data_IF_291770492367
#
_entry.id   IF_291770492367
#
_cell.length_a   1.000
_cell.length_b   1.000
_cell.length_c   1.000
_cell.angle_alpha   90.00
_cell.angle_beta   90.00
_cell.angle_gamma   90.00
#
_symmetry.space_group_name_H-M   'P 1'
#
loop_
_entity.id
_entity.type
_entity.pdbx_description
1 polymer ?
#
# COMPACT_ATOMS: atom_id res chain seq x y z
N UNK A 1 -45.08 3.81 49.16
CA UNK A 1 -44.51 2.87 48.83
C UNK A 1 -44.36 3.16 47.06
N UNK A 2 -44.90 4.57 46.52
CA UNK A 2 -44.40 4.95 45.10
C UNK A 2 -42.77 5.71 45.38
N UNK A 3 -42.40 6.25 46.54
CA UNK A 3 -40.97 7.28 46.03
C UNK A 3 -40.04 6.23 46.16
N UNK A 4 -39.87 5.07 46.76
CA UNK A 4 -38.82 4.00 46.92
C UNK A 4 -39.12 3.48 45.19
N UNK A 5 -39.92 3.43 44.30
CA UNK A 5 -39.63 3.36 43.42
C UNK A 5 -39.10 4.20 42.31
N UNK A 6 -39.69 5.49 42.51
CA UNK A 6 -38.38 6.61 41.90
C UNK A 6 -37.13 6.56 42.34
N UNK A 7 -36.56 6.01 43.50
CA UNK A 7 -35.26 6.94 43.97
C UNK A 7 -34.70 5.38 43.00
N UNK A 8 -35.37 3.83 42.53
CA UNK A 8 -34.62 2.95 41.99
C UNK A 8 -34.52 3.36 40.39
N UNK A 9 -35.14 4.14 40.32
CA UNK A 9 -35.28 4.82 38.15
C UNK A 9 -34.06 5.65 38.36
N UNK A 10 -34.04 6.49 39.10
CA UNK A 10 -32.99 7.63 39.25
C UNK A 10 -31.68 6.73 39.43
N UNK A 11 -31.22 5.67 40.05
CA UNK A 11 -30.16 5.09 40.31
C UNK A 11 -29.72 4.18 38.96
N UNK A 12 -30.73 3.69 38.29
CA UNK A 12 -30.54 3.37 36.97
C UNK A 12 -30.23 4.13 35.50
N UNK A 13 -30.57 5.54 35.82
CA UNK A 13 -30.06 6.67 34.71
C UNK A 13 -28.42 6.78 34.74
N UNK A 14 -28.10 6.55 35.85
CA UNK A 14 -26.54 7.21 36.24
C UNK A 14 -25.51 6.41 35.75
N UNK A 15 -25.31 4.94 35.11
CA UNK A 15 -24.59 3.84 34.89
C UNK A 15 -24.60 4.35 33.18
N UNK A 16 -24.71 5.32 32.10
CA UNK A 16 -24.60 5.45 31.36
C UNK A 16 -23.34 6.72 30.61
N UNK A 17 -23.02 7.00 31.52
CA UNK A 17 -21.92 7.73 31.34
C UNK A 17 -20.62 7.25 31.86
N UNK A 18 -20.33 6.24 30.35
CA UNK A 18 -19.43 4.92 30.02
C UNK A 18 -19.02 6.45 29.03
N UNK A 19 -17.82 6.87 29.70
CA UNK A 19 -16.52 7.71 29.05
C UNK A 19 -16.27 7.05 27.88
N UNK A 20 -16.72 7.51 26.53
CA UNK A 20 -16.26 8.12 25.13
C UNK A 20 -14.96 8.47 25.51
N UNK A 21 -14.18 6.77 25.54
CA UNK A 21 -12.85 7.71 25.37
C UNK A 21 -12.58 7.98 23.46
N UNK A 22 -12.16 9.35 23.46
CA UNK A 22 -11.39 9.41 22.27
C UNK A 22 -10.31 8.90 22.04
N UNK A 23 -10.31 7.46 21.70
CA UNK A 23 -9.90 6.92 21.05
C UNK A 23 -9.70 7.31 19.67
N UNK A 24 -8.22 7.83 19.18
CA UNK A 24 -7.95 8.76 17.86
C UNK A 24 -8.55 7.40 16.96
N UNK A 25 -9.47 8.03 16.04
CA UNK A 25 -10.14 6.94 15.02
C UNK A 25 -8.99 6.59 14.34
N UNK A 26 -9.15 4.53 14.58
CA UNK A 26 -8.18 4.30 13.96
C UNK A 26 -7.83 4.22 13.05
N UNK A 27 -6.96 4.74 12.04
CA UNK A 27 -7.39 4.78 10.54
C UNK A 27 -6.24 3.82 10.41
N UNK A 28 -7.14 3.41 9.07
CA UNK A 28 -6.88 2.21 8.28
C UNK A 28 -6.15 2.26 6.69
N UNK A 29 -5.46 1.01 6.17
CA UNK A 29 -4.51 1.77 4.92
C UNK A 29 -4.65 0.08 4.54
N UNK A 30 -5.47 0.21 3.40
CA UNK A 30 -5.33 -1.10 2.50
C UNK A 30 -4.27 -1.15 1.85
N UNK A 31 -3.55 -2.32 1.18
CA UNK A 31 -2.15 -2.34 0.52
C UNK A 31 -2.79 -3.54 -0.48
N UNK A 32 -2.68 -3.64 -1.78
CA UNK A 32 -2.78 -4.64 -2.40
C UNK A 32 -1.14 -5.14 -3.13
N UNK A 33 -0.92 -6.37 -3.49
CA UNK A 33 0.20 -6.56 -3.84
C UNK A 33 0.42 -7.58 -4.59
N UNK A 34 1.33 -7.92 -5.31
CA UNK A 34 1.76 -9.15 -6.32
C UNK A 34 3.10 -9.85 -5.53
N UNK A 35 3.63 -9.37 -4.81
CA UNK A 35 5.02 -9.84 -4.19
C UNK A 35 5.26 -11.25 -3.99
N UNK A 36 6.29 -12.19 -4.38
CA UNK A 36 6.84 -12.98 -4.22
C UNK A 36 6.99 -13.79 -3.21
N UNK A 37 6.57 -14.94 -2.48
CA UNK A 37 6.86 -15.28 -1.41
C UNK A 37 8.12 -14.57 -0.67
N UNK A 38 9.14 -14.50 -1.18
CA UNK A 38 10.41 -13.60 -0.22
C UNK A 38 10.19 -12.81 -0.21
N UNK A 39 9.56 -12.02 -1.02
CA UNK A 39 9.62 -10.09 -0.53
C UNK A 39 8.33 -9.64 -0.62
N UNK A 40 7.04 -10.72 0.07
CA UNK A 40 5.90 -10.66 0.75
C UNK A 40 5.95 -10.91 2.51
N UNK A 41 7.19 -11.71 2.64
CA UNK A 41 7.71 -11.86 4.01
C UNK A 41 8.00 -10.50 4.53
N UNK A 42 9.25 -9.91 3.68
CA UNK A 42 9.87 -8.75 3.80
C UNK A 42 8.95 -7.18 3.90
N UNK A 43 7.80 -7.14 3.42
CA UNK A 43 6.79 -6.69 2.86
C UNK A 43 6.13 -6.48 4.68
N UNK A 44 5.39 -8.02 4.99
CA UNK A 44 5.17 -7.99 5.95
C UNK A 44 5.64 -7.71 7.61
N UNK A 45 6.84 -8.11 7.31
CA UNK A 45 7.56 -7.61 8.82
C UNK A 45 7.83 -5.98 8.69
N UNK A 46 8.22 -5.18 7.16
CA UNK A 46 8.02 -3.80 7.24
C UNK A 46 6.33 -2.77 8.12
N UNK A 47 5.49 -3.79 7.45
CA UNK A 47 4.21 -3.18 7.91
C UNK A 47 4.20 -3.73 9.76
N UNK A 48 4.21 -4.66 9.54
CA UNK A 48 4.28 -4.61 11.19
C UNK A 48 5.23 -3.97 12.26
N UNK A 49 6.64 -3.28 11.89
CA UNK A 49 6.74 -2.31 12.37
C UNK A 49 6.46 -0.91 12.59
N UNK A 50 6.52 -0.80 11.62
CA UNK A 50 5.26 0.80 11.03
C UNK A 50 4.59 0.59 12.17
N UNK A 51 3.38 -0.32 12.09
CA UNK A 51 2.31 -0.66 13.09
C UNK A 51 2.39 -0.41 14.50
N UNK A 52 3.73 -1.28 15.03
CA UNK A 52 4.18 -1.04 16.20
C UNK A 52 4.55 0.26 16.78
N UNK A 53 5.40 1.22 15.92
CA UNK A 53 5.42 2.55 16.34
C UNK A 53 4.83 3.49 15.89
N UNK A 54 3.27 3.35 15.24
CA UNK A 54 2.15 3.79 14.57
C UNK A 54 0.96 2.99 15.62
N UNK A 55 0.33 3.12 16.45
CA UNK A 55 -0.59 2.14 17.24
C UNK A 55 -1.82 3.01 16.50
N UNK A 56 -2.29 3.77 16.33
CA UNK A 56 -3.40 4.28 15.73
C UNK A 56 -3.05 3.99 14.06
N UNK A 57 -2.74 3.24 13.71
CA UNK A 57 -2.48 3.00 12.20
C UNK A 57 -2.92 1.58 11.87
N UNK A 58 -3.92 0.74 11.29
CA UNK A 58 -3.86 -0.31 10.89
C UNK A 58 -3.76 -0.81 9.33
N UNK A 59 -2.60 -1.60 8.88
CA UNK A 59 -2.43 -1.87 7.51
C UNK A 59 -2.84 -3.65 7.18
N UNK A 60 -3.63 -3.43 6.68
CA UNK A 60 -4.26 -4.64 5.80
C UNK A 60 -3.32 -4.69 4.70
N UNK A 61 -2.32 -6.23 4.44
CA UNK A 61 -1.91 -6.83 3.35
C UNK A 61 -2.38 -7.23 2.47
N UNK A 62 -2.89 -7.64 0.81
CA UNK A 62 -3.80 -8.97 0.75
C UNK A 62 -2.87 -8.98 -0.53
N UNK A 63 -2.10 -10.01 -0.92
CA UNK A 63 -1.73 -10.56 -2.24
C UNK A 63 -2.40 -11.25 -2.61
N UNK A 64 -2.18 -11.10 -4.35
CA UNK A 64 -3.12 -11.03 -5.60
C UNK A 64 -1.73 -11.75 -6.72
N UNK A 65 -1.76 -12.65 -7.55
CA UNK A 65 -1.40 -13.07 -8.66
C UNK A 65 -1.50 -11.83 -9.64
N UNK A 66 -0.23 -11.50 -10.32
CA UNK A 66 -0.61 -10.23 -11.44
C UNK A 66 -1.52 -9.86 -11.98
N UNK A 67 -1.77 -10.93 -13.03
CA UNK A 67 -2.93 -10.49 -13.87
C UNK A 67 -4.28 -10.34 -12.72
N UNK A 68 -4.73 -11.16 -11.49
CA UNK A 68 -5.52 -10.61 -10.73
C UNK A 68 -5.59 -9.78 -10.08
N UNK A 69 -4.44 -9.46 -9.55
CA UNK A 69 -4.24 -7.80 -8.81
C UNK A 69 -4.68 -6.90 -10.20
N UNK A 70 -4.22 -6.67 -10.91
CA UNK A 70 -4.66 -5.71 -12.56
C UNK A 70 -6.21 -5.42 -12.44
N UNK A 71 -6.98 -6.13 -12.29
CA UNK A 71 -7.81 -6.79 -13.02
C UNK A 71 -9.22 -6.31 -11.83
N UNK A 72 -8.70 -7.30 -10.22
CA UNK A 72 -9.22 -7.18 -9.40
C UNK A 72 -9.59 -5.14 -8.82
N UNK A 73 -7.90 -4.38 -9.22
CA UNK A 73 -8.20 -2.91 -8.84
C UNK A 73 -8.72 -2.45 -9.44
N UNK A 74 -8.90 -2.34 -11.12
CA UNK A 74 -9.26 -1.89 -11.59
C UNK A 74 -10.74 -1.50 -11.82
N UNK A 75 -11.44 -3.27 -11.28
CA UNK A 75 -13.02 -3.44 -10.95
C UNK A 75 -13.22 -2.75 -9.89
N UNK A 76 -12.58 -2.35 -9.00
CA UNK A 76 -12.39 -2.32 -7.79
C UNK A 76 -12.42 -0.94 -7.82
N UNK A 77 -12.04 -0.12 -8.39
CA UNK A 77 -11.75 1.24 -8.36
C UNK A 77 -12.48 1.77 -9.54
N UNK A 78 -13.28 1.59 -10.53
CA UNK A 78 -14.19 2.19 -10.91
C UNK A 78 -15.62 1.52 -9.99
N UNK A 79 -15.49 1.08 -9.39
CA UNK A 79 -16.63 1.11 -8.69
C UNK A 79 -16.31 2.08 -7.31
N UNK A 80 -15.26 2.46 -7.26
CA UNK A 80 -15.23 3.85 -5.97
C UNK A 80 -14.53 3.40 -4.84
N UNK A 81 -14.06 1.86 -4.79
CA UNK A 81 -13.56 0.81 -3.79
C UNK A 81 -12.28 0.57 -4.26
N UNK A 82 -11.29 -0.16 -3.42
CA UNK A 82 -10.54 -1.03 -3.52
C UNK A 82 -9.25 -0.23 -2.83
N UNK A 83 -7.83 -0.79 -2.82
CA UNK A 83 -6.73 -0.84 -1.92
C UNK A 83 -6.59 0.94 -1.71
N UNK A 84 -6.24 1.63 -0.60
CA UNK A 84 -5.47 3.05 -0.55
C UNK A 84 -4.06 2.89 -1.12
N UNK A 85 -3.24 1.68 -1.55
CA UNK A 85 -1.79 1.27 -2.15
C UNK A 85 -2.21 0.10 -2.98
N UNK A 86 -1.90 0.34 -4.27
CA UNK A 86 -1.89 -0.74 -5.24
C UNK A 86 -0.24 -0.80 -5.99
N UNK A 87 0.26 -1.43 -4.86
CA UNK A 87 1.99 -2.21 -5.17
C UNK A 87 2.11 -3.52 -5.87
N UNK A 88 3.08 -3.02 -7.28
CA UNK A 88 3.19 -3.64 -8.33
C UNK A 88 3.99 -2.85 -9.46
N UNK A 89 4.24 -3.28 -10.32
CA UNK A 89 4.93 -2.96 -11.11
C UNK A 89 4.30 -1.65 -12.48
N UNK A 90 5.76 -1.27 -12.58
CA UNK A 90 5.62 0.29 -13.19
C UNK A 90 4.31 -0.13 -14.57
N UNK A 91 4.47 -1.26 -15.23
CA UNK A 91 3.48 -1.25 -16.56
C UNK A 91 2.07 -0.81 -16.11
N UNK A 92 2.09 -1.13 -15.50
CA UNK A 92 0.23 -0.61 -14.92
C UNK A 92 -0.03 1.04 -14.77
N UNK A 93 0.85 2.01 -14.69
CA UNK A 93 0.58 2.73 -14.51
C UNK A 93 -0.14 3.47 -15.60
N UNK A 94 0.39 3.43 -17.36
CA UNK A 94 -0.09 3.60 -18.04
C UNK A 94 -1.67 3.59 -18.23
N UNK A 95 -2.27 2.31 -17.95
CA UNK A 95 -3.20 1.64 -17.95
C UNK A 95 -4.38 2.44 -16.88
N UNK A 96 -3.64 2.80 -15.74
CA UNK A 96 -4.42 2.94 -14.08
C UNK A 96 -4.59 4.62 -14.84
N UNK A 97 -3.77 5.37 -15.53
CA UNK A 97 -3.93 6.74 -15.41
C UNK A 97 -4.63 6.93 -16.20
N UNK A 98 -5.19 6.19 -17.56
CA UNK A 98 -5.73 6.04 -18.73
C UNK A 98 -7.53 6.15 -18.28
N UNK A 99 -7.76 5.32 -17.31
CA UNK A 99 -8.87 4.98 -16.96
C UNK A 99 -9.33 6.26 -15.28
N UNK A 100 -8.30 6.92 -14.85
CA UNK A 100 -8.04 7.94 -13.75
C UNK A 100 -8.88 7.42 -12.48
N UNK A 101 -7.51 6.14 -12.17
CA UNK A 101 -8.14 4.88 -11.01
C UNK A 101 -6.93 5.52 -10.11
N UNK A 102 -6.06 5.90 -10.95
CA UNK A 102 -4.96 6.44 -9.37
C UNK A 102 -4.40 8.25 -9.85
N UNK A 103 -3.86 8.35 -8.66
CA UNK A 103 -4.11 9.90 -7.98
C UNK A 103 -2.40 10.63 -8.35
N UNK A 104 -2.53 11.01 -8.55
CA UNK A 104 -0.25 12.13 -8.57
C UNK A 104 -0.66 12.65 -7.64
N UNK A 105 1.07 12.44 -7.23
CA UNK A 105 1.48 12.02 -5.92
C UNK A 105 2.32 12.86 -5.62
N UNK A 106 2.40 14.04 -6.44
CA UNK A 106 3.80 14.50 -6.20
C UNK A 106 2.29 16.18 -5.56
N UNK A 107 1.48 15.99 -5.45
CA UNK A 107 0.64 16.92 -4.66
C UNK A 107 0.30 16.30 -3.03
N UNK A 108 0.87 14.87 -2.47
CA UNK A 108 0.75 14.37 -1.67
C UNK A 108 2.08 14.49 -0.77
N UNK A 109 2.90 14.74 -1.59
CA UNK A 109 4.55 14.27 -1.24
C UNK A 109 5.15 15.26 -1.81
N UNK A 110 6.21 16.09 -0.73
CA UNK A 110 6.46 17.34 -0.66
C UNK A 110 8.27 17.07 -1.69
N UNK A 111 8.55 17.90 -1.91
CA UNK A 111 10.24 17.50 -2.51
C UNK A 111 11.19 16.86 -1.79
N UNK A 112 10.83 17.66 -0.60
CA UNK A 112 12.36 16.99 0.54
C UNK A 112 11.62 15.72 0.51
N UNK A 113 10.29 14.93 0.97
CA UNK A 113 10.43 14.07 0.76
C UNK A 113 10.89 12.89 -0.94
N UNK A 114 11.05 13.60 -1.97
CA UNK A 114 10.72 12.87 -3.26
C UNK A 114 12.46 12.75 -3.44
N UNK A 115 13.13 13.83 -3.22
CA UNK A 115 14.48 13.98 -2.99
C UNK A 115 15.66 12.55 -2.16
N UNK A 116 14.49 12.26 -1.66
CA UNK A 116 14.90 11.17 -0.77
C UNK A 116 15.31 9.34 -1.84
N UNK A 117 14.35 9.59 -2.86
CA UNK A 117 14.50 8.39 -3.86
C UNK A 117 15.35 8.84 -4.72
N UNK A 118 15.97 7.60 -5.59
CA UNK A 118 17.16 7.61 -6.96
C UNK A 118 15.76 8.43 -7.88
N UNK A 119 15.86 9.38 -8.84
CA UNK A 119 15.49 10.01 -10.13
C UNK A 119 14.66 8.71 -10.64
N UNK A 120 15.65 7.70 -10.82
CA UNK A 120 14.66 6.41 -11.70
C UNK A 120 13.58 5.54 -10.97
N UNK A 121 13.43 6.23 -9.82
CA UNK A 121 12.59 5.18 -8.55
C UNK A 121 11.34 6.25 -8.96
N UNK A 122 11.34 7.33 -9.78
CA UNK A 122 10.35 8.46 -9.84
C UNK A 122 9.67 8.29 -10.88
N UNK A 123 8.46 7.62 -11.09
CA UNK A 123 7.82 7.57 -12.72
C UNK A 123 6.57 8.66 -12.50
N UNK A 124 7.38 9.94 -13.34
CA UNK A 124 7.12 10.45 -14.19
C UNK A 124 6.04 10.46 -15.40
N UNK A 125 4.45 10.62 -15.57
CA UNK A 125 4.33 10.13 -16.69
C UNK A 125 3.27 11.22 -17.08
N UNK A 126 2.80 11.66 -18.32
CA UNK A 126 2.55 12.60 -18.57
C UNK A 126 2.11 14.34 -17.87
N UNK A 127 3.56 14.59 -17.60
CA UNK A 127 3.46 15.27 -16.41
C UNK A 127 3.48 15.63 -15.02
N UNK A 128 2.89 14.19 -14.44
CA UNK A 128 2.43 13.98 -13.31
C UNK A 128 3.64 12.61 -12.79
N UNK A 129 3.38 12.91 -10.93
CA UNK A 129 4.40 11.47 -10.98
C UNK A 129 3.18 10.54 -10.20
N UNK A 130 3.09 9.63 -10.53
CA UNK A 130 2.16 8.17 -10.60
C UNK A 130 2.34 6.93 -10.01
N UNK A 131 4.10 7.27 -9.76
CA UNK A 131 4.68 5.74 -8.83
C UNK A 131 5.88 6.39 -7.99
N UNK A 132 6.20 6.13 -6.85
CA UNK A 132 7.49 6.01 -6.01
C UNK A 132 8.12 4.03 -5.88
N UNK A 133 8.83 4.36 -6.95
CA UNK A 133 9.62 2.81 -6.39
C UNK A 133 10.31 2.82 -5.76
N UNK A 134 10.11 1.50 -4.74
CA UNK A 134 10.91 1.07 -3.52
C UNK A 134 12.20 0.67 -4.31
N UNK A 135 12.04 -0.25 -5.68
CA UNK A 135 12.73 -1.17 -5.99
C UNK A 135 13.25 -0.81 -7.57
N UNK A 136 14.13 -0.75 -8.04
CA UNK A 136 14.85 -0.37 -9.47
C UNK A 136 15.42 -1.38 -10.17
N UNK A 137 14.70 -2.23 -11.24
CA UNK A 137 14.73 -3.41 -11.17
C UNK A 137 14.62 -4.13 -12.81
N UNK A 138 14.19 -4.90 -13.11
CA UNK A 138 13.95 -5.90 -14.61
C UNK A 138 14.88 -5.31 -15.74
N UNK A 139 16.07 -5.01 -14.99
CA UNK A 139 17.33 -5.35 -15.93
C UNK A 139 17.50 -6.54 -16.37
N UNK A 140 17.52 -6.56 -18.12
CA UNK A 140 18.11 -8.01 -18.84
C UNK A 140 19.37 -8.47 -18.16
N UNK A 141 19.85 -9.41 -18.02
CA UNK A 141 20.86 -9.78 -17.78
C UNK A 141 21.34 -11.54 -18.32
N UNK A 142 22.29 -11.32 -19.07
CA UNK A 142 22.76 -12.92 -19.54
C UNK A 142 23.27 -13.52 -18.26
N UNK A 143 22.68 -15.16 -18.27
CA UNK A 143 22.91 -15.64 -17.33
C UNK A 143 23.30 -16.85 -17.72
N UNK A 144 24.62 -17.39 -17.99
CA UNK A 144 25.12 -18.53 -18.27
C UNK A 144 25.70 -19.66 -17.10
N UNK A 145 25.70 -21.29 -17.29
CA UNK A 145 26.42 -21.35 -16.44
C UNK A 145 28.04 -21.91 -16.74
N UNK A 146 29.09 -21.53 -16.76
CA UNK A 146 30.81 -21.64 -16.92
C UNK A 146 31.35 -22.97 -16.89
N UNK A 147 30.84 -23.84 -16.42
CA UNK A 147 31.37 -25.18 -16.60
C UNK A 147 30.87 -25.28 -18.30
N UNK A 148 29.86 -25.17 -18.50
CA UNK A 148 28.78 -25.53 -20.15
C UNK A 148 29.42 -25.03 -20.84
N UNK A 149 30.02 -23.08 -20.80
CA UNK A 149 30.20 -22.13 -21.59
C UNK A 149 31.56 -21.87 -21.17
N UNK A 150 32.73 -22.48 -21.71
CA UNK A 150 34.59 -21.82 -21.18
C UNK A 150 34.75 -20.86 -22.10
N UNK A 151 33.90 -20.52 -23.63
CA UNK A 151 34.33 -19.04 -23.64
C UNK A 151 33.29 -18.39 -24.06
N UNK A 152 32.87 -16.77 -23.59
CA UNK A 152 31.72 -16.08 -23.95
C UNK A 152 32.05 -15.78 -25.34
N UNK A 153 31.17 -15.35 -26.33
CA UNK A 153 31.22 -14.06 -26.93
C UNK A 153 31.21 -12.88 -26.54
N UNK A 154 32.46 -12.18 -27.27
CA UNK A 154 32.89 -10.87 -27.11
C UNK A 154 31.66 -10.14 -27.76
N UNK A 155 30.72 -9.27 -26.87
CA UNK A 155 30.12 -8.39 -28.04
C UNK A 155 30.50 -7.12 -28.54
N UNK A 156 30.56 -8.26 -29.68
CA UNK A 156 30.90 -7.45 -31.37
C UNK A 156 29.85 -6.09 -31.55
N UNK A 157 29.57 -4.99 -31.24
CA UNK A 157 29.04 -3.72 -31.69
C UNK A 157 29.14 -3.93 -32.92
#
# INVERSE_FOLDING_TARGET
MKIVKLVSIALMLFSLVSCSSNNPSQIRIVIWHQKPPGEREILEQAVKKYMEIHPNIKIIVLYKETEELRSAYIISAIAGKGPDIVYGPSDQVGPFELLEIIKPLEQIFDTSFLNQFDPRGLLWYKGHLYQIGDQIGNHLFLLYNKDLVKKTTSDNE
#
